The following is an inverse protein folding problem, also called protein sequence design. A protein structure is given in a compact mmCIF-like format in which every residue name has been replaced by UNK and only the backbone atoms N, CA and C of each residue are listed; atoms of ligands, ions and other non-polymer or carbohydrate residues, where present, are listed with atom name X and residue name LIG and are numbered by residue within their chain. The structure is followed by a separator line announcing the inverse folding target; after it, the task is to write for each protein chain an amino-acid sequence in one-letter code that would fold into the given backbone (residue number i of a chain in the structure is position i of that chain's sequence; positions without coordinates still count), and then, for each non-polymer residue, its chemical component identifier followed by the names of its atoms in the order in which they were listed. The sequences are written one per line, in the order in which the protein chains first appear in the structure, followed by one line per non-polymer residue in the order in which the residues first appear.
data_IF_799488620679
#
_entry.id   IF_799488620679
#
_cell.length_a   1.000
_cell.length_b   1.000
_cell.length_c   1.000
_cell.angle_alpha   90.00
_cell.angle_beta   90.00
_cell.angle_gamma   90.00
#
_symmetry.space_group_name_H-M   'P 1'
#
loop_
_entity.id
_entity.type
_entity.pdbx_description
1 polymer ?
#
# COMPACT_ATOMS: atom_id res chain seq x y z
N UNK A 1 14.28 16.30 -7.13
CA UNK A 1 14.04 16.67 -5.79
C UNK A 1 13.28 15.28 -5.03
N UNK A 2 13.44 14.90 -3.96
CA UNK A 2 13.02 13.67 -3.48
C UNK A 2 12.51 14.23 -2.44
N UNK A 3 10.77 13.73 -2.21
CA UNK A 3 9.60 13.42 -1.48
C UNK A 3 9.31 12.38 -0.51
N UNK A 4 9.15 12.62 0.31
CA UNK A 4 8.75 11.00 1.18
C UNK A 4 7.23 11.10 0.92
N UNK A 5 6.25 9.77 0.56
CA UNK A 5 5.55 9.38 0.01
C UNK A 5 5.46 8.21 0.96
N UNK A 6 3.91 8.18 0.94
CA UNK A 6 3.49 6.80 1.87
C UNK A 6 3.25 5.96 0.83
N UNK A 7 3.63 4.63 1.27
CA UNK A 7 3.71 3.43 0.15
C UNK A 7 2.92 2.01 1.22
N UNK A 8 2.58 1.08 0.41
CA UNK A 8 1.90 0.07 0.81
C UNK A 8 2.92 -1.01 0.49
N UNK A 9 3.16 -1.63 0.98
CA UNK A 9 4.11 -3.24 0.73
C UNK A 9 3.24 -4.29 -0.27
N UNK A 10 3.03 -4.09 -1.79
CA UNK A 10 2.06 -4.73 -2.16
C UNK A 10 2.55 -6.14 -2.14
N UNK A 11 3.91 -6.92 -2.42
CA UNK A 11 4.46 -7.96 -2.50
C UNK A 11 3.54 -8.31 -1.08
N UNK A 12 3.87 -8.23 0.19
CA UNK A 12 2.94 -8.70 1.42
C UNK A 12 1.33 -9.24 0.67
N UNK A 13 0.58 -8.09 0.15
CA UNK A 13 -0.70 -8.38 0.00
C UNK A 13 -0.82 -9.54 -1.46
N UNK A 14 -0.20 -9.47 -2.28
CA UNK A 14 -0.42 -9.83 -3.19
C UNK A 14 -0.23 -11.69 -3.17
N UNK A 15 0.60 -12.34 -1.90
CA UNK A 15 1.20 -13.29 -2.21
C UNK A 15 -0.08 -14.36 -1.75
N UNK A 16 -1.55 -13.72 -0.49
CA UNK A 16 -2.50 -14.64 -0.55
C UNK A 16 -3.72 -14.40 -1.40
N UNK A 17 -3.54 -13.40 -2.30
CA UNK A 17 -4.19 -13.30 -3.41
C UNK A 17 -4.07 -13.98 -4.30
N UNK A 18 -2.51 -14.25 -4.41
CA UNK A 18 -2.73 -15.16 -6.26
C UNK A 18 -2.78 -16.92 -5.12
N UNK A 19 -2.88 -17.16 -3.76
CA UNK A 19 -2.73 -18.48 -3.59
C UNK A 19 -4.05 -18.53 -3.49
N UNK A 20 -4.90 -17.65 -3.09
CA UNK A 20 -6.53 -17.87 -3.35
C UNK A 20 -6.95 -18.11 -5.15
N UNK A 21 -6.69 -17.50 -5.71
CA UNK A 21 -6.67 -18.00 -7.65
C UNK A 21 -5.81 -19.61 -7.54
N UNK A 22 -4.90 -19.97 -7.17
CA UNK A 22 -3.99 -21.10 -7.52
C UNK A 22 -4.72 -21.94 -6.63
N UNK A 23 -5.63 -21.83 -5.40
CA UNK A 23 -6.08 -22.79 -4.64
C UNK A 23 -7.70 -23.25 -5.52
N UNK A 24 -7.80 -22.19 -6.35
CA UNK A 24 -9.18 -22.18 -6.96
C UNK A 24 -10.22 -21.92 -5.99
N UNK A 25 -10.17 -21.01 -4.80
CA UNK A 25 -11.26 -20.27 -4.52
C UNK A 25 -11.71 -19.03 -4.52
N UNK A 26 -10.75 -18.44 -5.76
CA UNK A 26 -11.88 -17.50 -6.98
C UNK A 26 -11.22 -18.43 -8.12
N UNK A 27 -12.23 -17.92 -9.34
CA UNK A 27 -12.16 -18.14 -10.33
C UNK A 27 -12.27 -17.40 -11.31
N UNK A 28 -11.79 -17.08 -12.42
CA UNK A 28 -11.91 -16.00 -13.69
C UNK A 28 -13.10 -16.81 -14.66
N UNK A 29 -13.64 -15.94 -14.91
CA UNK A 29 -15.08 -16.23 -16.12
C UNK A 29 -14.88 -14.99 -17.15
N UNK A 30 -13.86 -15.52 -18.07
CA UNK A 30 -13.39 -16.51 -18.49
C UNK A 30 -11.71 -16.97 -18.27
N UNK A 31 -11.72 -18.02 -18.33
CA UNK A 31 -10.35 -19.00 -17.61
C UNK A 31 -8.80 -17.83 -18.09
N UNK A 32 -8.54 -17.47 -19.21
CA UNK A 32 -7.67 -16.99 -19.88
C UNK A 32 -6.86 -15.65 -18.90
N UNK A 33 -7.93 -14.94 -18.37
CA UNK A 33 -7.64 -13.85 -17.38
C UNK A 33 -6.76 -14.10 -16.20
N UNK A 34 -6.65 -15.16 -16.17
CA UNK A 34 -6.26 -15.86 -14.86
C UNK A 34 -4.49 -15.59 -15.25
N UNK A 35 -4.22 -15.81 -16.28
CA UNK A 35 -3.08 -15.94 -16.68
C UNK A 35 -2.36 -14.08 -16.71
N UNK A 36 -3.29 -13.13 -17.25
CA UNK A 36 -2.83 -12.25 -17.22
C UNK A 36 -2.43 -11.47 -15.30
N UNK A 37 -3.42 -12.08 -15.05
CA UNK A 37 -3.77 -11.36 -13.39
C UNK A 37 -2.38 -12.07 -12.25
N UNK A 38 -1.88 -13.33 -13.25
CA UNK A 38 -0.79 -13.62 -12.44
C UNK A 38 0.34 -13.24 -13.00
N UNK A 39 0.79 -12.53 -13.88
CA UNK A 39 1.58 -11.72 -14.42
C UNK A 39 1.74 -10.28 -13.76
N UNK A 40 0.60 -9.75 -13.91
CA UNK A 40 0.56 -8.17 -13.25
C UNK A 40 0.61 -8.25 -11.54
N UNK A 41 0.64 -9.72 -10.63
CA UNK A 41 0.53 -9.82 -9.45
C UNK A 41 1.99 -10.49 -8.83
N UNK A 42 2.79 -11.29 -9.97
CA UNK A 42 3.90 -11.81 -9.75
C UNK A 42 5.22 -10.32 -9.46
N UNK A 43 5.08 -9.46 -10.26
CA UNK A 43 5.52 -8.32 -10.94
C UNK A 43 5.05 -7.12 -10.11
N UNK A 44 4.44 -7.30 -8.79
CA UNK A 44 3.75 -6.01 -8.18
C UNK A 44 4.73 -4.85 -7.74
N UNK A 45 4.60 -3.74 -7.89
CA UNK A 45 5.57 -2.76 -7.23
C UNK A 45 4.60 -2.42 -5.74
N UNK A 46 5.43 -1.86 -5.07
CA UNK A 46 5.06 -1.01 -3.56
C UNK A 46 4.11 0.21 -4.36
N UNK A 47 3.02 0.32 -3.81
CA UNK A 47 1.78 1.17 -4.06
C UNK A 47 1.63 2.41 -3.77
N UNK A 48 1.96 3.53 -3.96
CA UNK A 48 2.39 5.27 -3.48
C UNK A 48 0.82 5.27 -3.62
N UNK A 49 0.74 5.26 -1.88
CA UNK A 49 -1.30 5.67 -1.41
C UNK A 49 -1.20 7.27 -1.83
N UNK A 50 -0.10 8.09 -0.97
CA UNK A 50 -0.34 9.67 -0.89
C UNK A 50 -0.02 9.85 -2.45
N UNK A 51 -0.67 11.67 -2.50
CA UNK A 51 -0.87 12.12 -2.86
C UNK A 51 -1.52 13.55 -2.83
N UNK A 52 -0.92 14.86 -3.63
CA UNK A 52 -1.39 16.28 -3.39
C UNK A 52 -2.38 16.77 -3.71
N UNK A 53 -3.19 16.34 -3.40
CA UNK A 53 -4.70 16.61 -4.39
C UNK A 53 -5.38 17.37 -3.15
N UNK A 54 -5.99 18.58 -3.73
CA UNK A 54 -7.48 19.19 -2.65
C UNK A 54 -8.36 18.25 -2.26
N UNK A 55 -8.99 17.43 -2.60
CA UNK A 55 -9.87 16.48 -2.93
C UNK A 55 -9.76 14.84 -2.43
N UNK A 56 -10.08 14.05 -1.77
CA UNK A 56 -9.94 12.59 -1.28
C UNK A 56 -9.89 12.29 0.11
N UNK A 57 -9.58 10.90 0.75
CA UNK A 57 -9.31 10.77 2.19
C UNK A 57 -8.00 11.33 2.62
N UNK A 58 -8.49 11.73 3.77
CA UNK A 58 -6.59 12.31 4.70
C UNK A 58 -6.07 10.96 5.45
N UNK A 59 -5.01 11.12 4.96
CA UNK A 59 -4.79 9.78 5.96
C UNK A 59 -4.37 9.77 7.19
N UNK A 60 -4.76 9.06 7.81
CA UNK A 60 -4.57 8.85 9.30
C UNK A 60 -3.73 9.22 10.15
N UNK A 61 -2.45 10.09 9.79
CA UNK A 61 -1.22 9.68 10.33
C UNK A 61 -0.76 11.17 10.99
N UNK A 62 -0.36 11.21 12.54
CA UNK A 62 0.15 12.08 13.28
C UNK A 62 1.65 12.33 13.21
N UNK A 63 2.17 12.98 13.47
CA UNK A 63 3.31 13.63 14.04
C UNK A 63 3.85 14.22 15.22
N UNK A 64 4.73 13.83 15.80
CA UNK A 64 4.98 14.57 17.20
C UNK A 64 6.31 15.24 16.81
N UNK A 65 6.84 16.32 17.68
CA UNK A 65 7.64 17.63 17.64
C UNK A 65 8.95 16.95 16.97
N UNK A 66 9.31 15.33 17.53
CA UNK A 66 10.60 15.12 17.56
C UNK A 66 10.30 14.32 15.95
N UNK A 67 9.58 14.44 15.05
CA UNK A 67 9.58 13.94 14.16
C UNK A 67 9.08 12.34 13.73
N UNK A 68 8.35 11.30 15.15
CA UNK A 68 7.54 10.53 15.09
C UNK A 68 6.65 10.28 14.58
N UNK A 69 5.96 9.19 13.44
CA UNK A 69 4.90 8.85 12.81
C UNK A 69 4.02 7.88 13.66
N UNK A 70 2.47 8.51 14.24
CA UNK A 70 1.83 7.24 14.24
C UNK A 70 0.71 7.27 13.77
N UNK A 71 -0.11 6.28 13.42
CA UNK A 71 -1.05 6.30 12.68
C UNK A 71 -2.21 5.60 13.49
N UNK A 72 -3.42 6.20 13.40
CA UNK A 72 -4.60 6.01 14.17
C UNK A 72 -5.58 6.87 14.20
N UNK A 73 -7.33 6.31 14.16
CA UNK A 73 -8.37 6.74 13.66
C UNK A 73 -8.40 8.19 14.46
N UNK A 74 -7.96 8.12 15.57
CA UNK A 74 -7.73 9.57 15.72
C UNK A 74 -6.65 10.04 16.90
N UNK A 75 -5.71 11.01 17.33
CA UNK A 75 -4.64 11.37 17.48
C UNK A 75 -4.54 10.26 19.08
N UNK A 76 -5.79 10.57 20.01
CA UNK A 76 -5.46 9.90 21.44
C UNK A 76 -5.46 8.03 21.21
N UNK A 77 -5.93 7.95 20.02
CA UNK A 77 -5.36 6.06 19.73
C UNK A 77 -4.56 5.85 19.08
N UNK A 78 -3.58 6.17 18.80
CA UNK A 78 -2.59 5.82 17.90
C UNK A 78 -1.79 4.64 17.84
N UNK A 79 -2.12 3.43 17.76
CA UNK A 79 -1.65 1.79 17.56
C UNK A 79 0.04 2.05 17.96
N UNK A 80 0.34 1.74 18.83
CA UNK A 80 1.77 1.16 18.99
C UNK A 80 2.64 0.23 18.62
N UNK A 81 1.69 -0.25 17.08
CA UNK A 81 2.59 -0.73 16.15
C UNK A 81 3.70 -0.23 15.59
N UNK A 82 4.17 -1.32 14.73
CA UNK A 82 5.80 -0.79 14.26
C UNK A 82 5.37 0.23 13.22
N UNK A 83 6.14 1.24 13.40
CA UNK A 83 6.46 2.43 12.91
C UNK A 83 6.09 2.52 11.68
N UNK A 84 5.63 3.51 10.55
CA UNK A 84 5.19 2.91 9.26
C UNK A 84 6.27 3.12 8.67
N UNK A 85 6.61 2.71 7.82
CA UNK A 85 8.00 3.25 6.95
C UNK A 85 7.43 4.23 5.81
N UNK A 86 7.93 5.55 5.60
CA UNK A 86 7.79 6.11 4.57
C UNK A 86 9.55 5.73 4.03
N UNK A 87 8.83 5.81 2.75
CA UNK A 87 10.02 5.48 1.61
C UNK A 87 10.46 7.03 0.32
N UNK A 88 11.42 6.98 0.37
CA UNK A 88 11.96 8.34 -0.71
C UNK A 88 11.77 8.05 -1.80
N UNK A 89 10.82 8.68 -2.72
CA UNK A 89 10.83 8.03 -4.04
C UNK A 89 11.27 9.31 -5.16
N UNK A 90 12.03 9.09 -6.21
CA UNK A 90 12.46 10.11 -6.48
C UNK A 90 10.90 10.71 -7.50
N UNK A 91 10.91 12.20 -7.20
CA UNK A 91 9.86 12.93 -7.74
C UNK A 91 9.46 12.66 -9.16
N UNK A 92 8.32 12.48 -9.45
CA UNK A 92 7.76 11.93 -10.26
C UNK A 92 8.12 13.13 -11.21
N UNK A 93 8.55 13.71 -12.73
CA UNK A 93 8.78 14.46 -13.55
C UNK A 93 8.17 14.13 -15.08
#
# INVERSE_FOLDING_TARGET
MLTDQWYVRADVLAKPAVEAVENGDIQFVPKQYENMYFSWMRDIQDWCISRQLWWGHRIPAWYDNDGNVYVGRSEGRSASGKQPERRRCPASG
#
